data_IF_075190834291
#
_entry.id   IF_075190834291
#
_cell.length_a   1.000
_cell.length_b   1.000
_cell.length_c   1.000
_cell.angle_alpha   90.00
_cell.angle_beta   90.00
_cell.angle_gamma   90.00
#
_symmetry.space_group_name_H-M   'P 1'
#
loop_
_entity.id
_entity.type
_entity.pdbx_description
1 polymer ?
#
# COMPACT_ATOMS: atom_id res chain seq x y z
N UNK A 1 -27.30 -24.89 -10.53
CA UNK A 1 -25.84 -24.38 -11.24
C UNK A 1 -25.09 -24.59 -12.13
N UNK A 2 -24.55 -25.98 -11.87
CA UNK A 2 -23.67 -26.79 -12.92
C UNK A 2 -24.32 -27.46 -14.00
N UNK A 3 -25.50 -27.65 -13.97
CA UNK A 3 -26.35 -28.35 -14.72
C UNK A 3 -26.90 -26.94 -16.00
N UNK A 4 -26.55 -25.78 -15.91
CA UNK A 4 -26.71 -24.24 -16.75
C UNK A 4 -25.62 -23.77 -16.99
N UNK A 5 -24.52 -24.93 -16.57
CA UNK A 5 -22.98 -23.99 -16.77
C UNK A 5 -21.97 -23.43 -16.62
N UNK A 6 -22.91 -22.77 -15.28
CA UNK A 6 -21.63 -22.09 -14.37
C UNK A 6 -21.11 -22.95 -13.60
N UNK A 7 -19.80 -22.01 -13.96
CA UNK A 7 -18.15 -22.71 -12.54
C UNK A 7 -19.02 -22.49 -11.36
N UNK A 8 -18.64 -23.74 -10.48
CA UNK A 8 -19.36 -23.77 -9.43
C UNK A 8 -18.21 -24.46 -8.63
N UNK A 9 -17.89 -24.06 -7.61
CA UNK A 9 -16.49 -24.52 -6.38
C UNK A 9 -16.72 -26.03 -6.31
N UNK A 10 -16.12 -26.85 -6.12
CA UNK A 10 -16.58 -28.69 -5.87
C UNK A 10 -16.27 -29.33 -4.59
N UNK A 11 -15.22 -28.05 -4.10
CA UNK A 11 -14.48 -28.18 -2.91
C UNK A 11 -15.38 -27.48 -1.35
N UNK A 12 -16.59 -28.13 -1.45
CA UNK A 12 -17.45 -28.22 -0.03
C UNK A 12 -17.95 -29.33 0.46
N UNK A 13 -18.24 -29.25 1.84
CA UNK A 13 -18.73 -30.36 2.42
C UNK A 13 -19.96 -29.94 3.58
N UNK A 14 -21.06 -30.53 3.87
CA UNK A 14 -21.99 -30.72 4.72
C UNK A 14 -21.47 -31.43 5.73
N UNK A 15 -21.57 -30.69 6.62
CA UNK A 15 -20.72 -31.15 8.22
C UNK A 15 -22.17 -31.06 9.00
N UNK A 16 -22.19 -31.87 10.11
CA UNK A 16 -23.46 -32.28 10.99
C UNK A 16 -22.58 -32.03 12.64
N UNK A 17 -21.02 -31.65 12.89
CA UNK A 17 -20.62 -31.50 14.24
C UNK A 17 -19.93 -30.51 14.09
N UNK A 18 -19.43 -30.07 14.88
CA UNK A 18 -18.06 -29.08 14.78
C UNK A 18 -16.67 -29.99 14.17
N UNK A 19 -16.39 -30.92 14.73
CA UNK A 19 -15.40 -31.93 14.63
C UNK A 19 -15.14 -32.29 12.87
N UNK A 20 -16.39 -31.98 12.19
CA UNK A 20 -16.45 -32.26 10.92
C UNK A 20 -15.98 -31.41 10.61
N UNK A 21 -16.99 -29.98 10.89
CA UNK A 21 -16.19 -28.51 10.15
C UNK A 21 -14.73 -28.63 9.99
N UNK A 22 -14.10 -28.91 11.28
CA UNK A 22 -12.80 -28.78 11.30
C UNK A 22 -11.75 -29.27 10.35
N UNK A 23 -12.29 -31.01 10.74
CA UNK A 23 -11.88 -31.56 9.55
C UNK A 23 -11.93 -30.86 8.03
N UNK A 24 -12.89 -30.58 7.76
CA UNK A 24 -13.16 -30.01 6.48
C UNK A 24 -12.01 -29.43 6.18
N UNK A 25 -11.92 -27.90 6.81
CA UNK A 25 -10.68 -26.40 6.92
C UNK A 25 -10.00 -27.24 6.78
N UNK A 26 -9.23 -28.32 7.58
CA UNK A 26 -8.00 -28.85 7.41
C UNK A 26 -8.13 -29.47 6.57
N UNK A 27 -8.54 -30.15 5.48
CA UNK A 27 -8.68 -30.88 4.54
C UNK A 27 -8.51 -29.63 3.14
N UNK A 28 -9.29 -28.94 3.26
CA UNK A 28 -9.06 -27.36 2.28
C UNK A 28 -8.10 -26.89 2.25
N UNK A 29 -7.68 -26.44 3.70
CA UNK A 29 -5.92 -26.12 3.24
C UNK A 29 -4.99 -27.43 3.25
N UNK A 30 -4.75 -28.12 3.20
CA UNK A 30 -3.94 -29.12 2.79
C UNK A 30 -3.75 -29.29 1.69
N UNK A 31 -4.89 -29.27 0.53
CA UNK A 31 -5.43 -29.46 -0.34
C UNK A 31 -4.68 -27.96 -1.26
N UNK A 32 -4.91 -26.87 -0.52
CA UNK A 32 -4.54 -25.48 -1.39
C UNK A 32 -3.99 -25.32 -2.40
N UNK A 33 -2.47 -26.39 -2.72
CA UNK A 33 -1.70 -25.97 -3.49
C UNK A 33 -1.75 -26.94 -4.78
N UNK A 34 -2.72 -27.95 -4.65
CA UNK A 34 -3.70 -28.06 -5.60
C UNK A 34 -4.91 -27.27 -6.67
N UNK A 35 -5.20 -26.76 -5.87
CA UNK A 35 -6.40 -26.22 -6.55
C UNK A 35 -5.89 -25.45 -7.80
N UNK A 36 -7.10 -25.08 -8.68
CA UNK A 36 -6.38 -24.31 -9.63
C UNK A 36 -6.61 -22.50 -9.75
N UNK A 37 -6.99 -22.22 -7.81
CA UNK A 37 -6.84 -21.31 -7.67
C UNK A 37 -6.52 -20.59 -6.49
N UNK A 38 -5.90 -20.00 -5.88
CA UNK A 38 -5.99 -19.23 -4.88
C UNK A 38 -6.70 -18.99 -3.82
N UNK A 39 -6.51 -20.08 -2.60
CA UNK A 39 -7.61 -19.55 -1.47
C UNK A 39 -6.47 -19.01 -0.33
N UNK A 40 -7.24 -18.10 0.33
CA UNK A 40 -6.96 -17.47 1.53
C UNK A 40 -7.28 -18.22 3.24
N UNK A 41 -8.16 -18.61 2.63
CA UNK A 41 -9.27 -19.67 4.05
C UNK A 41 -10.47 -19.85 3.51
N UNK A 42 -11.16 -20.18 4.70
CA UNK A 42 -12.86 -21.18 4.13
C UNK A 42 -13.82 -20.74 4.89
N UNK A 43 -15.11 -20.69 4.27
CA UNK A 43 -16.10 -20.25 4.80
C UNK A 43 -17.12 -21.26 5.37
N UNK A 44 -17.58 -21.07 6.61
CA UNK A 44 -18.59 -22.09 6.66
C UNK A 44 -20.09 -21.22 6.99
N UNK A 45 -20.73 -21.61 6.61
CA UNK A 45 -22.26 -21.41 6.64
C UNK A 45 -23.24 -22.05 7.05
N UNK A 46 -24.29 -21.70 8.00
CA UNK A 46 -25.40 -22.36 8.31
C UNK A 46 -26.29 -22.98 6.72
N UNK A 47 -26.07 -24.50 6.39
CA UNK A 47 -26.97 -24.72 5.91
C UNK A 47 -28.51 -24.43 5.47
N UNK A 48 -29.07 -24.42 5.88
CA UNK A 48 -30.65 -24.14 6.39
C UNK A 48 -31.08 -22.63 6.20
N UNK A 49 -31.36 -22.34 5.18
CA UNK A 49 -32.16 -21.14 4.76
C UNK A 49 -33.14 -20.53 6.09
N UNK A 50 -34.12 -21.36 6.36
CA UNK A 50 -34.70 -21.10 7.58
C UNK A 50 -33.96 -20.64 8.96
N UNK A 51 -32.97 -21.08 9.13
CA UNK A 51 -32.26 -20.83 10.23
C UNK A 51 -31.42 -19.45 9.64
N UNK A 52 -30.49 -19.30 8.59
CA UNK A 52 -30.13 -18.53 7.94
C UNK A 52 -31.01 -16.69 8.43
N UNK A 53 -31.90 -16.96 8.03
CA UNK A 53 -32.96 -15.95 7.95
C UNK A 53 -33.60 -15.16 9.84
N UNK A 54 -33.78 -16.23 10.41
CA UNK A 54 -33.43 -16.60 11.96
C UNK A 54 -32.07 -15.59 12.60
N UNK A 55 -30.86 -16.32 12.11
CA UNK A 55 -29.62 -15.55 12.48
C UNK A 55 -30.13 -14.08 12.20
N UNK A 56 -30.33 -13.93 10.79
CA UNK A 56 -30.11 -12.66 10.56
C UNK A 56 -29.18 -11.94 9.54
N UNK A 57 -28.82 -10.44 9.74
CA UNK A 57 -27.59 -9.58 9.39
C UNK A 57 -27.16 -8.99 10.11
N UNK A 58 -26.00 -8.19 10.41
CA UNK A 58 -25.16 -6.94 11.11
C UNK A 58 -25.43 -6.15 9.27
N UNK A 59 -25.53 -4.40 9.77
CA UNK A 59 -25.19 -3.81 8.45
C UNK A 59 -24.02 -4.21 7.67
N UNK A 60 -23.35 -4.83 8.11
CA UNK A 60 -22.03 -5.63 7.56
C UNK A 60 -21.80 -6.84 7.15
N UNK A 61 -21.81 -7.41 7.96
CA UNK A 61 -21.74 -8.75 7.20
C UNK A 61 -22.94 -9.87 8.53
N UNK A 62 -23.44 -11.11 7.52
CA UNK A 62 -24.26 -12.39 7.96
C UNK A 62 -23.97 -12.56 9.14
N UNK A 63 -24.72 -13.05 10.05
CA UNK A 63 -24.57 -14.08 11.38
C UNK A 63 -24.33 -14.93 10.99
N UNK A 64 -24.58 -15.96 9.96
CA UNK A 64 -25.32 -17.32 9.95
C UNK A 64 -23.57 -18.02 8.52
N UNK A 65 -22.99 -16.81 9.01
CA UNK A 65 -21.37 -17.36 8.08
C UNK A 65 -19.92 -17.26 8.74
N UNK A 66 -19.12 -17.48 8.61
CA UNK A 66 -18.05 -16.95 9.64
C UNK A 66 -17.02 -17.53 8.21
N UNK A 67 -15.79 -17.15 8.35
CA UNK A 67 -14.36 -17.10 7.88
C UNK A 67 -13.43 -17.56 8.71
N UNK A 68 -12.95 -18.82 7.99
CA UNK A 68 -11.52 -19.06 8.44
C UNK A 68 -10.71 -19.33 8.12
N UNK A 69 -9.26 -17.90 8.19
CA UNK A 69 -8.15 -17.66 7.74
C UNK A 69 -6.82 -18.53 7.88
N UNK A 70 -6.81 -19.34 6.99
CA UNK A 70 -5.11 -20.08 7.17
C UNK A 70 -4.52 -19.13 7.53
N UNK A 71 -3.36 -19.11 8.17
CA UNK A 71 -2.14 -19.14 8.70
C UNK A 71 -1.53 -18.60 7.64
N UNK A 72 -0.79 -17.19 7.47
CA UNK A 72 0.15 -16.60 6.24
C UNK A 72 1.06 -17.30 6.09
N UNK A 73 1.70 -17.40 4.83
CA UNK A 73 2.86 -17.86 4.55
C UNK A 73 4.08 -17.21 4.81
N UNK A 74 5.08 -17.49 5.89
CA UNK A 74 5.91 -17.12 6.33
C UNK A 74 7.20 -17.47 5.61
N UNK A 75 8.33 -16.53 5.34
CA UNK A 75 9.38 -16.42 4.81
C UNK A 75 10.45 -16.09 5.42
N UNK A 76 11.41 -16.58 5.94
CA UNK A 76 12.84 -15.66 6.26
C UNK A 76 13.54 -15.17 4.79
N UNK A 77 14.21 -13.75 5.34
CA UNK A 77 14.96 -13.38 3.90
C UNK A 77 16.14 -12.24 4.96
N UNK A 78 16.99 -11.69 3.94
CA UNK A 78 17.75 -10.69 4.69
C UNK A 78 17.67 -9.72 4.27
N UNK A 79 17.50 -8.60 5.48
CA UNK A 79 17.63 -7.12 5.51
C UNK A 79 19.10 -6.51 4.93
N UNK A 80 18.57 -6.29 3.41
CA UNK A 80 19.58 -5.46 2.89
C UNK A 80 20.25 -3.69 3.47
N UNK A 81 18.66 -3.02 3.49
CA UNK A 81 18.42 -1.80 3.95
C UNK A 81 17.54 -1.34 4.39
N UNK A 82 17.12 0.04 4.54
CA UNK A 82 16.17 0.57 5.55
C UNK A 82 16.00 2.11 5.01
N UNK A 83 14.71 2.09 3.44
CA UNK A 83 14.89 3.32 2.80
C UNK A 83 14.20 4.32 3.65
N UNK A 84 13.99 5.20 3.83
CA UNK A 84 13.62 6.21 3.94
C UNK A 84 12.71 7.05 3.31
N UNK A 85 11.33 7.35 3.27
CA UNK A 85 10.19 8.31 2.83
C UNK A 85 10.25 8.98 3.02
N UNK A 86 9.80 10.44 2.82
CA UNK A 86 9.47 11.51 3.19
C UNK A 86 7.48 11.51 2.56
N UNK A 87 6.48 12.05 3.48
CA UNK A 87 5.26 11.90 2.61
C UNK A 87 4.91 13.55 2.69
N UNK A 88 3.76 13.27 2.67
CA UNK A 88 2.85 14.84 2.38
C UNK A 88 2.96 15.95 3.13
N UNK A 89 2.39 15.15 4.80
CA UNK A 89 2.87 15.71 6.02
C UNK A 89 4.02 16.21 6.92
N UNK A 90 5.61 15.57 5.55
CA UNK A 90 6.82 15.41 6.39
C UNK A 90 6.91 14.67 7.23
N UNK A 91 5.99 13.23 7.20
CA UNK A 91 6.00 11.63 8.27
C UNK A 91 7.30 11.07 6.85
N UNK A 92 7.54 10.68 7.84
CA UNK A 92 9.50 9.72 7.37
C UNK A 92 8.85 8.48 7.91
N UNK A 93 8.72 7.44 7.10
CA UNK A 93 7.90 6.31 6.96
C UNK A 93 9.29 5.28 6.71
N UNK A 94 9.76 4.69 7.16
CA UNK A 94 10.96 3.49 7.03
C UNK A 94 10.28 2.23 6.28
N UNK A 95 10.44 1.62 5.44
CA UNK A 95 10.85 0.45 4.29
C UNK A 95 11.99 -0.32 4.10
N UNK A 96 11.55 -1.49 5.01
CA UNK A 96 12.78 -2.41 4.55
C UNK A 96 13.35 -2.94 3.36
N UNK A 97 14.37 -2.70 3.02
CA UNK A 97 14.56 -3.85 1.71
C UNK A 97 15.52 -5.11 2.27
N UNK A 98 14.92 -5.79 1.02
CA UNK A 98 15.26 -7.49 1.59
C UNK A 98 15.62 -8.11 0.04
N UNK A 99 16.20 -9.30 0.52
CA UNK A 99 16.56 -10.49 -0.82
C UNK A 99 15.15 -10.59 -0.98
N UNK A 100 15.48 -10.81 -2.01
CA UNK A 100 13.63 -11.24 -3.06
C UNK A 100 13.15 -12.27 -2.39
N UNK A 101 12.31 -12.59 -2.22
CA UNK A 101 11.72 -13.82 -1.39
C UNK A 101 10.13 -14.39 -2.01
N UNK A 102 9.69 -15.76 -2.59
CA UNK A 102 8.46 -15.70 -2.71
C UNK A 102 7.84 -16.13 -1.89
N UNK A 103 6.71 -15.14 -2.08
CA UNK A 103 5.51 -15.22 -1.41
C UNK A 103 4.25 -15.03 -1.46
N UNK A 104 3.32 -16.07 -1.51
CA UNK A 104 1.77 -16.23 -2.00
C UNK A 104 2.26 -15.99 -3.62
N UNK A 105 2.84 -16.93 -4.75
CA UNK A 105 3.07 -16.76 -5.82
C UNK A 105 3.56 -15.49 -6.42
N UNK A 106 4.34 -14.76 -5.57
CA UNK A 106 4.93 -13.79 -5.80
C UNK A 106 6.11 -13.61 -5.37
N UNK A 107 6.92 -12.31 -6.27
CA UNK A 107 8.14 -12.39 -5.51
C UNK A 107 7.90 -11.07 -4.82
N UNK A 108 8.50 -10.32 -3.54
CA UNK A 108 8.68 -9.54 -2.86
C UNK A 108 10.06 -9.34 -2.54
N UNK A 109 10.73 -8.04 -2.22
CA UNK A 109 11.74 -7.36 -1.52
C UNK A 109 11.88 -6.38 -0.83
N UNK A 110 10.10 -5.73 -0.51
CA UNK A 110 10.16 -4.47 -0.20
C UNK A 110 9.07 -4.83 1.31
N UNK A 111 9.01 -3.97 2.32
CA UNK A 111 7.92 -4.00 3.21
C UNK A 111 8.13 -2.71 4.04
N UNK A 112 6.72 -2.31 4.80
CA UNK A 112 7.07 -1.06 5.46
C UNK A 112 7.33 -1.78 6.75
N UNK A 113 8.05 -0.50 7.38
CA UNK A 113 8.47 -0.51 9.00
C UNK A 113 7.57 0.31 9.90
N UNK A 114 6.77 0.93 9.33
CA UNK A 114 5.73 1.63 9.96
C UNK A 114 6.42 3.24 10.26
N UNK A 115 7.59 2.76 11.57
CA UNK A 115 7.97 3.96 12.25
C UNK A 115 8.80 3.68 13.52
N UNK A 116 9.52 4.47 13.59
CA UNK A 116 10.91 4.16 14.58
C UNK A 116 10.42 3.14 16.15
N UNK A 117 8.95 3.19 16.33
CA UNK A 117 8.69 2.37 18.04
C UNK A 117 8.13 1.02 17.09
N UNK A 118 7.75 0.80 16.36
CA UNK A 118 7.93 -0.33 15.44
C UNK A 118 9.16 -1.48 14.70
N UNK A 119 10.09 -0.57 14.63
CA UNK A 119 11.86 -0.95 14.69
C UNK A 119 11.93 -1.13 16.20
N UNK A 120 12.17 -0.59 16.87
CA UNK A 120 12.53 -0.70 18.07
C UNK A 120 11.81 -1.86 18.92
N UNK A 121 10.14 -2.33 18.39
CA UNK A 121 9.60 -3.09 19.30
C UNK A 121 10.26 -4.94 18.43
N UNK A 122 10.87 -5.15 17.40
CA UNK A 122 11.11 -5.92 16.53
C UNK A 122 12.76 -6.26 16.80
N UNK A 123 13.47 -5.14 17.54
CA UNK A 123 14.69 -4.72 17.53
C UNK A 123 15.62 -4.98 16.62
N UNK A 124 15.11 -4.48 14.99
CA UNK A 124 15.69 -4.02 13.98
C UNK A 124 16.78 -3.98 13.65
N UNK A 125 17.75 -4.77 12.88
CA UNK A 125 19.24 -4.47 12.49
C UNK A 125 19.61 -4.49 11.37
N UNK A 126 20.57 -3.80 10.39
CA UNK A 126 20.82 -4.35 9.00
C UNK A 126 21.17 -5.53 9.44
N UNK A 127 21.16 -6.31 8.27
CA UNK A 127 22.37 -7.35 7.70
C UNK A 127 21.20 -8.27 8.78
N UNK A 128 20.27 -8.39 9.61
CA UNK A 128 19.37 -9.17 10.38
C UNK A 128 18.55 -10.58 9.37
N UNK A 129 18.45 -11.73 9.52
CA UNK A 129 17.48 -12.20 8.59
C UNK A 129 16.12 -12.10 9.48
N UNK A 130 14.77 -11.50 8.38
CA UNK A 130 13.76 -10.97 9.25
C UNK A 130 12.87 -12.08 8.56
N UNK A 131 11.78 -12.21 9.42
CA UNK A 131 10.52 -12.96 8.67
C UNK A 131 9.27 -12.21 8.04
N UNK A 132 8.99 -12.40 6.70
CA UNK A 132 8.42 -11.44 5.90
C UNK A 132 6.82 -12.19 6.17
N UNK A 133 5.78 -11.66 5.49
CA UNK A 133 4.55 -12.63 5.54
C UNK A 133 3.73 -11.13 4.32
N UNK A 134 2.66 -12.23 3.93
CA UNK A 134 1.74 -11.12 3.11
C UNK A 134 0.83 -11.11 4.08
N UNK A 135 -0.13 -9.73 4.25
CA UNK A 135 -1.37 -9.73 4.99
C UNK A 135 -2.08 -9.40 3.67
N UNK A 136 -3.37 -10.48 4.14
CA UNK A 136 -4.67 -10.60 3.14
C UNK A 136 -3.78 -11.46 1.77
N UNK A 137 -2.79 -12.11 2.05
CA UNK A 137 -2.15 -12.31 0.73
C UNK A 137 -1.89 -11.54 -0.45
N UNK A 138 -1.49 -10.45 -0.09
CA UNK A 138 -1.37 -8.92 -0.89
C UNK A 138 0.15 -7.76 -0.46
N UNK A 139 -0.44 -7.59 0.86
CA UNK A 139 0.64 -6.76 1.88
C UNK A 139 1.77 -7.45 2.39
N UNK A 140 3.09 -6.90 1.81
CA UNK A 140 3.88 -7.28 2.62
C UNK A 140 4.43 -7.13 3.47
N UNK A 141 4.31 -7.55 4.82
CA UNK A 141 5.15 -7.13 6.24
C UNK A 141 6.15 -8.04 7.31
N UNK A 142 6.66 -7.30 7.68
CA UNK A 142 7.72 -7.74 8.88
C UNK A 142 7.30 -8.48 9.62
N UNK A 143 7.40 -9.65 10.19
CA UNK A 143 6.39 -10.17 11.53
C UNK A 143 7.39 -10.05 12.41
N UNK A 144 8.71 -10.16 12.40
CA UNK A 144 10.03 -10.13 13.49
C UNK A 144 11.49 -10.52 12.38
N UNK A 145 12.32 -10.98 13.55
CA UNK A 145 13.95 -10.59 13.45
C UNK A 145 14.07 -12.49 14.04
N UNK A 146 14.56 -13.39 13.25
CA UNK A 146 15.52 -14.68 13.53
C UNK A 146 16.71 -13.69 14.61
N UNK A 147 16.63 -13.84 15.55
CA UNK A 147 17.77 -13.42 16.58
C UNK A 147 18.94 -14.43 16.28
N UNK A 148 18.51 -15.35 16.50
CA UNK A 148 20.00 -17.02 16.17
C UNK A 148 20.57 -16.33 14.93
N UNK A 149 20.12 -16.12 13.79
CA UNK A 149 20.92 -15.97 12.95
C UNK A 149 21.58 -14.36 12.57
N UNK A 150 21.45 -13.31 13.30
CA UNK A 150 22.10 -12.14 14.02
C UNK A 150 23.29 -12.07 13.78
N UNK A 151 23.93 -11.17 12.65
CA UNK A 151 25.05 -10.61 12.46
C UNK A 151 26.23 -9.96 13.89
N UNK A 152 27.16 -10.78 14.31
CA UNK A 152 27.80 -9.94 15.24
C UNK A 152 28.26 -8.81 14.96
N UNK A 153 27.84 -7.75 16.33
CA UNK A 153 28.31 -6.13 15.71
C UNK A 153 26.90 -5.50 15.41
N UNK A 154 26.14 -5.75 15.59
CA UNK A 154 24.94 -5.10 14.45
C UNK A 154 24.67 -4.57 15.27
N UNK A 155 23.81 -3.20 14.72
CA UNK A 155 23.09 -2.04 15.84
C UNK A 155 21.68 -1.73 16.06
N UNK A 156 20.71 -1.72 16.37
CA UNK A 156 19.83 -1.21 16.91
C UNK A 156 19.91 -0.07 15.42
N UNK A 157 18.70 -0.32 14.81
CA UNK A 157 18.83 0.72 13.70
C UNK A 157 17.82 2.28 14.54
N UNK A 158 18.06 3.22 13.80
CA UNK A 158 17.74 4.31 14.23
C UNK A 158 17.09 5.59 12.97
N UNK A 159 16.15 5.88 13.02
CA UNK A 159 15.89 7.14 11.96
C UNK A 159 16.88 8.26 12.34
N UNK A 160 17.55 8.59 11.54
CA UNK A 160 18.24 9.98 11.85
C UNK A 160 17.43 11.43 12.20
N UNK A 161 18.62 12.14 12.59
CA UNK A 161 18.06 13.63 13.43
C UNK A 161 17.92 14.59 12.23
N UNK A 162 18.03 14.09 10.70
CA UNK A 162 17.85 15.20 9.83
C UNK A 162 17.16 14.31 8.58
N UNK A 163 16.23 15.20 7.91
CA UNK A 163 15.32 14.74 6.65
C UNK A 163 16.37 14.03 5.88
N UNK A 164 15.82 12.82 4.55
CA UNK A 164 16.68 11.97 4.12
C UNK A 164 16.81 12.95 2.84
N UNK A 165 15.87 13.86 2.56
CA UNK A 165 15.51 14.23 1.56
C UNK A 165 16.25 16.05 1.34
N UNK A 166 16.04 16.86 2.23
CA UNK A 166 16.17 17.89 2.47
C UNK A 166 17.47 18.35 3.38
N UNK A 167 18.37 17.79 4.04
CA UNK A 167 18.65 17.75 5.60
C UNK A 167 18.62 18.34 6.72
N UNK A 168 17.11 18.85 6.25
CA UNK A 168 16.51 19.56 7.38
C UNK A 168 16.27 18.92 9.32
N UNK A 169 16.61 19.36 9.85
CA UNK A 169 16.36 19.17 11.32
C UNK A 169 15.17 18.26 11.19
N UNK A 170 14.67 16.46 12.15
CA UNK A 170 13.51 16.42 12.47
C UNK A 170 13.15 16.68 13.49
N UNK A 171 11.48 16.32 13.97
CA UNK A 171 11.18 16.41 14.91
C UNK A 171 9.99 15.37 15.14
N UNK A 172 9.41 14.80 16.46
CA UNK A 172 8.46 14.03 16.83
C UNK A 172 7.25 14.73 17.25
N UNK A 173 6.04 14.51 16.31
CA UNK A 173 5.26 15.68 16.91
C UNK A 173 4.41 15.03 18.03
N UNK A 174 4.55 16.08 19.22
CA UNK A 174 3.74 15.98 20.22
C UNK A 174 2.42 15.00 20.21
N UNK A 175 2.59 13.84 21.25
CA UNK A 175 1.55 12.71 21.15
C UNK A 175 1.21 11.86 20.24
N UNK A 176 2.05 11.64 19.39
CA UNK A 176 2.31 10.78 18.23
C UNK A 176 3.75 9.89 18.17
N UNK A 177 3.75 8.45 17.54
CA UNK A 177 5.03 7.98 17.35
C UNK A 177 5.76 8.97 15.54
N UNK A 178 4.80 9.85 15.11
CA UNK A 178 5.54 10.35 13.85
C UNK A 178 6.93 11.09 14.01
N UNK A 179 7.62 10.82 13.41
CA UNK A 179 9.00 11.39 12.64
C UNK A 179 8.60 12.26 11.85
N UNK A 180 8.78 13.70 11.68
CA UNK A 180 8.51 14.71 10.73
C UNK A 180 9.94 15.54 10.50
N UNK A 181 9.86 15.56 9.36
CA UNK A 181 10.38 16.85 8.14
C UNK A 181 10.21 18.48 8.94
N UNK A 182 11.07 19.07 9.43
CA UNK A 182 11.07 20.69 9.72
C UNK A 182 10.63 21.55 8.84
N UNK A 183 10.96 21.18 7.85
CA UNK A 183 10.94 21.85 6.02
C UNK A 183 9.71 21.76 5.59
N UNK A 184 8.84 23.34 5.66
CA UNK A 184 7.89 23.56 5.04
C UNK A 184 7.86 23.66 3.65
N UNK A 185 9.00 23.76 3.21
CA UNK A 185 9.31 23.81 1.73
C UNK A 185 10.16 22.69 1.22
N UNK A 186 10.21 21.75 1.51
CA UNK A 186 10.58 20.24 1.50
C UNK A 186 10.35 19.69 0.19
N UNK A 187 11.48 19.13 -0.96
CA UNK A 187 11.00 19.06 -2.12
C UNK A 187 10.03 17.78 -2.21
N UNK A 188 9.76 16.69 -1.18
CA UNK A 188 9.27 15.60 -1.42
C UNK A 188 7.82 15.64 -0.70
N UNK A 189 7.71 17.15 0.20
CA UNK A 189 6.10 17.38 0.60
C UNK A 189 5.81 18.05 -0.83
N UNK A 190 6.78 19.01 -1.39
CA UNK A 190 5.61 19.49 -2.27
C UNK A 190 5.51 18.46 -3.92
N UNK A 191 6.32 17.79 -4.02
CA UNK A 191 5.85 16.29 -4.94
C UNK A 191 4.49 15.56 -4.43
N UNK A 192 4.55 15.20 -3.20
CA UNK A 192 3.43 14.25 -2.68
C UNK A 192 2.27 14.92 -2.18
N UNK A 193 2.32 16.55 -2.11
CA UNK A 193 1.38 17.23 -2.21
C UNK A 193 0.73 17.45 -3.89
N UNK A 194 1.09 17.49 -4.64
CA UNK A 194 0.77 17.79 -5.95
C UNK A 194 0.75 16.53 -6.85
N UNK A 195 0.93 15.33 -6.14
CA UNK A 195 0.59 13.64 -6.64
C UNK A 195 -0.86 13.61 -5.62
N UNK A 196 -1.15 13.78 -4.17
CA UNK A 196 -2.88 13.61 -4.36
C UNK A 196 -3.51 15.06 -4.56
N UNK A 197 -2.77 16.16 -5.26
CA UNK A 197 -3.98 17.10 -5.86
C UNK A 197 -4.39 16.69 -6.91
N UNK A 198 -3.49 15.90 -7.88
CA UNK A 198 -4.20 15.48 -9.16
C UNK A 198 -4.78 13.80 -8.88
N UNK A 199 -4.52 13.44 -8.11
CA UNK A 199 -5.20 12.09 -8.04
C UNK A 199 -6.40 11.37 -8.14
N UNK A 200 -7.03 10.20 -8.17
CA UNK A 200 -7.79 10.05 -8.48
C UNK A 200 -9.00 10.51 -7.65
N UNK A 201 -8.91 10.25 -5.97
CA UNK A 201 -9.51 10.32 -4.65
C UNK A 201 -9.80 12.32 -5.11
N UNK A 202 -9.31 12.98 -5.71
CA UNK A 202 -8.94 14.17 -5.53
C UNK A 202 -9.65 15.20 -7.03
N UNK A 203 -8.37 15.95 -7.84
CA UNK A 203 -8.88 16.63 -8.94
C UNK A 203 -9.19 15.56 -10.15
N UNK A 204 -8.89 14.54 -10.02
CA UNK A 204 -8.46 12.91 -10.80
C UNK A 204 -8.23 13.74 -12.18
N UNK A 205 -7.02 14.72 -12.14
CA UNK A 205 -6.02 14.72 -13.27
C UNK A 205 -5.43 13.36 -14.25
N UNK A 206 -6.14 12.63 -14.86
CA UNK A 206 -5.80 11.15 -15.66
C UNK A 206 -4.72 11.82 -16.28
N UNK A 207 -3.55 10.80 -15.89
CA UNK A 207 -2.37 10.26 -16.73
C UNK A 207 -1.30 11.57 -16.17
N UNK A 208 -1.57 12.26 -15.53
CA UNK A 208 -1.11 13.22 -14.40
C UNK A 208 -0.16 12.07 -13.43
N UNK A 209 0.51 11.31 -13.69
CA UNK A 209 1.29 10.51 -12.56
C UNK A 209 2.61 10.74 -12.03
N UNK A 210 3.35 10.03 -11.01
CA UNK A 210 4.13 10.65 -10.27
C UNK A 210 5.77 10.92 -10.82
N UNK A 211 5.78 10.20 -12.19
CA UNK A 211 6.95 10.44 -12.64
C UNK A 211 6.85 12.01 -13.39
N UNK A 212 5.72 12.70 -14.34
CA UNK A 212 5.66 13.68 -14.76
C UNK A 212 5.50 15.10 -13.71
N UNK A 213 4.91 14.74 -12.63
CA UNK A 213 5.15 15.50 -11.35
C UNK A 213 6.47 15.85 -10.92
N UNK A 214 7.19 14.90 -10.59
CA UNK A 214 8.98 14.83 -10.30
C UNK A 214 9.63 15.35 -11.61
N UNK A 215 9.20 15.31 -12.67
CA UNK A 215 10.18 15.90 -14.18
C UNK A 215 9.49 17.83 -13.91
N UNK A 216 7.92 17.68 -14.30
CA UNK A 216 7.93 18.74 -13.84
C UNK A 216 8.12 19.89 -12.67
N UNK A 217 8.35 19.87 -11.44
CA UNK A 217 9.04 20.29 -9.89
C UNK A 217 9.91 20.32 -10.65
N UNK A 218 10.98 19.37 -10.77
CA UNK A 218 12.29 19.57 -10.53
C UNK A 218 13.24 20.20 -11.68
N UNK A 219 12.65 20.21 -13.04
CA UNK A 219 12.76 21.37 -14.10
C UNK A 219 11.62 23.28 -13.88
N UNK A 220 11.20 23.24 -12.62
CA UNK A 220 10.83 24.16 -12.50
C UNK A 220 9.41 24.83 -12.70
N UNK A 221 8.70 24.12 -13.48
CA UNK A 221 7.80 24.46 -13.42
C UNK A 221 6.35 24.25 -12.96
N UNK A 222 6.53 23.53 -11.86
CA UNK A 222 5.87 23.36 -10.58
C UNK A 222 6.68 23.94 -9.31
N UNK A 223 6.03 24.80 -9.06
CA UNK A 223 6.23 25.34 -6.98
C UNK A 223 5.62 24.91 -6.55
N UNK A 224 4.01 24.80 -6.81
CA UNK A 224 2.88 25.11 -5.98
C UNK A 224 1.52 24.43 -6.61
N UNK A 225 0.56 23.75 -6.34
CA UNK A 225 -0.15 23.27 -6.69
C UNK A 225 -0.75 24.29 -7.82
N UNK A 226 -1.40 25.29 -7.67
CA UNK A 226 -1.86 26.04 -8.82
C UNK A 226 -1.23 26.33 -9.90
N UNK A 227 0.28 25.99 -10.28
CA UNK A 227 0.84 26.01 -11.67
C UNK A 227 0.54 25.20 -12.35
N UNK A 228 -0.33 23.90 -12.02
CA UNK A 228 -0.84 22.79 -12.70
C UNK A 228 -1.58 23.44 -13.73
N UNK A 229 -2.65 24.52 -13.61
CA UNK A 229 -3.47 25.29 -14.03
C UNK A 229 -2.66 26.00 -15.16
N UNK A 230 -1.73 27.04 -15.39
CA UNK A 230 -0.65 27.85 -16.07
C UNK A 230 0.30 27.03 -17.30
N UNK A 231 0.12 25.31 -16.91
CA UNK A 231 0.86 24.82 -17.47
C UNK A 231 0.90 24.60 -19.43
N UNK A 232 -0.65 25.12 -19.78
CA UNK A 232 -1.08 24.75 -21.10
C UNK A 232 -0.05 26.52 -21.78
N UNK A 233 -0.11 27.66 -21.20
CA UNK A 233 0.31 28.45 -21.53
C UNK A 233 2.10 28.07 -22.01
N UNK A 234 2.97 27.37 -21.21
CA UNK A 234 3.78 26.89 -21.46
C UNK A 234 3.87 25.66 -22.72
N UNK A 235 3.10 25.30 -23.04
CA UNK A 235 2.91 23.82 -24.07
C UNK A 235 3.97 23.50 -25.22
N UNK A 236 3.93 25.13 -25.40
CA UNK A 236 5.62 24.79 -27.11
C UNK A 236 7.02 24.54 -26.33
N UNK A 237 7.31 25.24 -24.89
CA UNK A 237 7.87 25.07 -24.20
C UNK A 237 8.07 23.41 -23.52
N UNK A 238 7.29 22.77 -22.90
CA UNK A 238 7.07 22.04 -22.83
C UNK A 238 7.56 21.03 -24.03
N UNK A 239 7.12 21.22 -24.87
CA UNK A 239 7.46 20.14 -26.63
C UNK A 239 8.67 20.55 -26.96
N UNK A 240 9.28 21.42 -26.96
CA UNK A 240 10.63 21.63 -27.27
C UNK A 240 11.68 20.94 -26.28
N UNK A 241 11.55 20.87 -25.50
CA UNK A 241 12.18 20.34 -24.09
C UNK A 241 11.97 18.55 -23.73
N UNK A 242 10.51 18.40 -24.75
CA UNK A 242 9.92 17.09 -24.07
C UNK A 242 9.98 16.89 -22.88
N UNK A 243 9.58 17.53 -22.06
CA UNK A 243 9.59 17.67 -20.49
C UNK A 243 8.09 16.09 -20.38
N UNK A 244 6.83 16.39 -21.04
CA UNK A 244 5.95 15.23 -20.25
C UNK A 244 6.17 14.24 -21.94
N UNK A 245 6.89 14.56 -22.87
CA UNK A 245 6.86 13.85 -24.02
C UNK A 245 6.68 14.21 -25.26
N UNK A 246 6.00 13.49 -26.58
CA UNK A 246 5.58 14.35 -27.78
C UNK A 246 4.17 15.04 -27.17
N UNK A 247 3.96 15.23 -28.66
CA UNK A 247 2.58 16.17 -29.04
C UNK A 247 1.47 15.30 -28.36
N UNK A 248 1.52 14.00 -28.73
CA UNK A 248 -0.11 13.35 -28.13
C UNK A 248 -0.10 13.16 -26.34
N UNK A 249 0.90 13.04 -25.85
CA UNK A 249 1.31 13.15 -24.45
C UNK A 249 1.24 14.23 -23.58
N UNK A 250 1.75 15.24 -24.14
CA UNK A 250 1.78 16.62 -23.85
C UNK A 250 0.03 17.05 -23.50
N UNK A 251 -0.49 17.05 -24.90
CA UNK A 251 -1.69 17.53 -25.32
C UNK A 251 -2.87 16.96 -24.45
N UNK A 252 -2.60 15.14 -23.93
CA UNK A 252 -3.62 14.58 -23.37
C UNK A 252 -3.43 15.27 -21.98
N UNK A 253 -2.23 15.09 -21.79
CA UNK A 253 -2.37 16.12 -20.21
C UNK A 253 -2.94 17.14 -20.15
N UNK A 254 -2.44 18.42 -20.77
CA UNK A 254 -3.09 19.50 -21.00
C UNK A 254 -4.65 19.66 -21.03
N UNK A 255 -5.15 18.73 -21.98
CA UNK A 255 -6.33 19.15 -21.75
C UNK A 255 -7.24 18.39 -20.61
N UNK A 256 -6.38 16.94 -20.16
CA UNK A 256 -6.92 16.31 -18.54
C UNK A 256 -7.11 17.54 -17.71
N UNK A 257 -6.09 18.68 -17.63
CA UNK A 257 -5.66 19.96 -16.32
C UNK A 257 -7.11 20.43 -16.73
N UNK A 258 -6.90 21.13 -18.20
CA UNK A 258 -8.46 22.14 -18.36
C UNK A 258 -10.20 20.89 -17.54
N UNK A 259 -10.31 19.99 -18.19
CA UNK A 259 -11.42 19.13 -18.12
C UNK A 259 -11.31 19.27 -16.00
N UNK A 260 -10.47 18.90 -15.49
CA UNK A 260 -10.17 19.18 -14.16
C UNK A 260 -10.80 20.81 -13.46
N UNK A 261 -11.00 21.93 -14.28
CA UNK A 261 -11.51 22.31 -13.76
C UNK A 261 -13.21 22.64 -13.78
N UNK A 262 -13.98 21.68 -14.47
CA UNK A 262 -14.87 21.63 -13.89
C UNK A 262 -16.06 20.64 -12.92
N UNK A 263 -14.73 20.24 -11.74
CA UNK A 263 -14.54 19.47 -11.16
C UNK A 263 -15.72 20.44 -9.90
N UNK A 264 -15.99 20.17 -8.74
CA UNK A 264 -16.98 20.54 -7.99
C UNK A 264 -16.35 20.96 -6.64
N UNK A 265 -16.62 22.05 -5.70
CA UNK A 265 -15.48 22.53 -4.84
C UNK A 265 -15.50 21.17 -3.43
N UNK A 266 -16.28 20.72 -3.96
CA UNK A 266 -15.90 19.21 -2.53
C UNK A 266 -14.65 18.64 -2.88
N UNK A 267 -14.45 18.16 -4.25
CA UNK A 267 -12.76 17.65 -5.15
C UNK A 267 -11.70 18.69 -4.88
N UNK A 268 -11.88 20.01 -4.95
CA UNK A 268 -11.05 21.52 -4.41
C UNK A 268 -10.62 21.19 -3.29
N UNK A 269 -11.43 20.68 -2.37
CA UNK A 269 -11.23 20.72 -0.99
C UNK A 269 -10.83 19.66 0.00
N UNK A 270 -11.47 18.56 -0.96
CA UNK A 270 -10.47 17.49 -0.79
C UNK A 270 -8.86 16.77 -1.28
N UNK A 271 -8.45 17.49 -2.43
CA UNK A 271 -7.40 17.88 -3.47
C UNK A 271 -6.45 18.95 -2.27
N UNK A 272 -7.03 19.82 -1.49
CA UNK A 272 -6.09 20.43 -0.54
C UNK A 272 -5.94 20.09 0.49
N UNK A 273 -6.54 19.02 1.13
CA UNK A 273 -6.60 18.09 2.31
C UNK A 273 -7.23 18.53 3.21
N UNK A 274 -8.66 19.46 3.17
CA UNK A 274 -9.98 19.93 3.84
C UNK A 274 -10.71 18.82 3.86
N UNK A 275 -10.91 18.13 4.67
CA UNK A 275 -12.17 17.30 5.28
C UNK A 275 -13.38 17.68 5.78
#
# INVERSE_FOLDING_TARGET
LKKQGMKVIDNYQICHSFEEVWKAIEMIGESRDQLGYDIDGAVVKIDSYAQRQQLGQTAKVPRWAVAYKYPPEEKETKLLDIELSVGRTGRITPTAIFEPVRLCGTTVSRATLHNQDFIDSLDVRLGDTIIVYKSGEIIPKVKGVNKDKRPAGSVPYQIGNTCPVCGAPTYQEEGTVDIKCSNPTCPSKLVRNVVNFVGRDAMDIKGFGLSYVETLIDQGYIHDVSDIYILKDKRQELLDKKVIGLVKSTDNLLNAIEKSKENDATKVLTALGIS
#
